data_IF_112987913766
#
_entry.id   IF_112987913766
#
_cell.length_a   1.000
_cell.length_b   1.000
_cell.length_c   1.000
_cell.angle_alpha   90.00
_cell.angle_beta   90.00
_cell.angle_gamma   90.00
#
_symmetry.space_group_name_H-M   'P 1'
#
loop_
_entity.id
_entity.type
_entity.pdbx_description
1 polymer ?
#
# COMPACT_ATOMS: atom_id res chain seq x y z
N UNK A 1 -10.95 11.32 8.36
CA UNK A 1 -12.49 11.32 7.98
C UNK A 1 -12.91 12.99 8.62
N UNK A 2 -12.61 13.74 9.30
CA UNK A 2 -13.12 15.60 9.19
C UNK A 2 -12.49 16.20 8.29
N UNK A 3 -11.10 15.74 7.97
CA UNK A 3 -10.15 16.64 6.52
C UNK A 3 -10.75 15.92 5.81
N UNK A 4 -11.28 14.64 5.35
CA UNK A 4 -11.85 14.51 3.82
C UNK A 4 -13.16 14.75 3.63
N UNK A 5 -14.13 15.13 4.88
CA UNK A 5 -15.43 15.71 4.85
C UNK A 5 -15.25 17.24 4.07
N UNK A 6 -14.63 17.83 5.07
CA UNK A 6 -14.53 19.44 4.99
C UNK A 6 -14.32 19.76 3.44
N UNK A 7 -13.04 19.07 3.17
CA UNK A 7 -12.36 18.85 1.45
C UNK A 7 -13.05 19.03 0.39
N UNK A 8 -13.76 17.91 0.30
CA UNK A 8 -14.44 17.28 -0.55
C UNK A 8 -16.31 17.93 -0.15
N UNK A 9 -16.88 18.46 0.83
CA UNK A 9 -18.43 18.45 1.58
C UNK A 9 -19.15 16.74 1.25
N UNK A 10 -18.65 16.48 1.79
CA UNK A 10 -19.16 14.85 1.36
C UNK A 10 -19.52 14.40 2.89
N UNK A 11 -20.92 13.91 3.07
CA UNK A 11 -21.15 13.33 4.83
C UNK A 11 -21.18 11.94 4.31
N UNK A 12 -20.98 11.04 5.03
CA UNK A 12 -21.27 9.26 5.22
C UNK A 12 -22.33 8.89 6.03
N UNK A 13 -23.18 8.34 5.50
CA UNK A 13 -24.64 7.86 6.49
C UNK A 13 -24.29 7.00 7.98
N UNK A 14 -22.94 6.57 7.66
CA UNK A 14 -22.30 5.29 8.60
C UNK A 14 -21.16 5.52 8.46
N UNK A 15 -20.31 5.23 9.73
CA UNK A 15 -19.11 5.44 9.62
C UNK A 15 -18.42 4.06 10.78
N UNK A 16 -18.20 2.70 9.79
CA UNK A 16 -17.73 1.61 10.79
C UNK A 16 -16.31 1.12 10.94
N UNK A 17 -16.10 0.59 12.00
CA UNK A 17 -14.52 0.01 12.30
C UNK A 17 -14.52 -1.19 12.39
N UNK A 18 -13.48 -2.08 11.64
CA UNK A 18 -13.02 -3.05 11.67
C UNK A 18 -11.46 -3.37 11.57
N UNK A 19 -11.10 -4.73 11.56
CA UNK A 19 -9.97 -5.13 11.41
C UNK A 19 -9.77 -4.93 9.95
N UNK A 20 -8.58 -5.12 9.93
CA UNK A 20 -7.76 -4.59 8.65
C UNK A 20 -7.99 -5.59 7.43
N UNK A 21 -8.42 -6.84 8.16
CA UNK A 21 -8.12 -8.08 7.76
C UNK A 21 -9.66 -8.44 7.06
N UNK A 22 -10.74 -7.86 7.37
CA UNK A 22 -12.13 -7.96 7.51
C UNK A 22 -12.67 -6.88 6.56
N UNK A 23 -11.97 -5.85 6.55
CA UNK A 23 -12.24 -4.85 5.79
C UNK A 23 -12.55 -4.75 4.06
N UNK A 24 -11.63 -5.58 4.15
CA UNK A 24 -11.88 -5.68 2.49
C UNK A 24 -13.03 -6.75 1.75
N UNK A 25 -13.39 -8.05 3.06
CA UNK A 25 -14.64 -8.52 2.53
C UNK A 25 -15.47 -8.07 2.70
N UNK A 26 -15.84 -7.02 3.63
CA UNK A 26 -17.14 -6.45 3.65
C UNK A 26 -17.65 -5.08 2.97
N UNK A 27 -16.20 -5.03 1.85
CA UNK A 27 -16.46 -4.27 0.86
C UNK A 27 -16.78 -5.15 -0.23
N UNK A 28 -15.68 -5.98 -0.63
CA UNK A 28 -16.32 -7.11 -1.95
C UNK A 28 -17.64 -7.41 -1.58
N UNK A 29 -18.09 -7.84 -0.42
CA UNK A 29 -19.45 -8.48 -0.39
C UNK A 29 -20.62 -7.27 -0.25
N UNK A 30 -20.57 -6.00 -0.45
CA UNK A 30 -21.58 -4.68 -0.39
C UNK A 30 -21.90 -4.72 0.57
N UNK A 31 -21.32 -4.82 2.28
CA UNK A 31 -21.56 -4.74 3.63
C UNK A 31 -21.62 -2.89 3.53
N UNK A 32 -20.20 -2.52 2.84
CA UNK A 32 -20.04 -1.10 2.92
C UNK A 32 -19.43 -0.92 1.76
N UNK A 33 -19.80 0.48 1.70
CA UNK A 33 -19.58 1.38 0.08
C UNK A 33 -18.01 1.79 -0.59
N UNK A 34 -17.41 2.26 0.74
CA UNK A 34 -16.11 2.66 0.75
C UNK A 34 -15.23 2.07 2.14
N UNK A 35 -13.97 1.83 1.90
CA UNK A 35 -12.68 1.64 2.80
C UNK A 35 -12.21 2.66 2.59
N UNK A 36 -11.15 2.55 3.92
CA UNK A 36 -9.85 3.25 3.60
C UNK A 36 -8.62 2.24 3.98
N UNK A 37 -8.01 2.09 2.81
CA UNK A 37 -6.82 1.38 3.28
C UNK A 37 -5.54 2.32 2.33
N UNK A 38 -4.69 1.20 2.00
CA UNK A 38 -2.99 1.43 1.30
C UNK A 38 -3.13 0.80 -0.47
N UNK A 39 -2.56 1.63 -0.98
CA UNK A 39 -2.92 1.61 -3.05
C UNK A 39 -2.21 0.30 -3.24
N UNK A 40 -1.06 0.24 -2.24
CA UNK A 40 0.10 -1.56 -1.77
C UNK A 40 -0.57 -2.22 -1.86
N UNK A 41 -1.57 -2.53 -1.02
CA UNK A 41 -2.49 -3.83 -0.57
C UNK A 41 -2.57 -4.97 -1.59
N UNK A 42 -2.37 -6.03 -1.79
CA UNK A 42 -2.58 -6.94 -2.21
C UNK A 42 -4.57 -7.56 -3.13
N UNK A 43 -5.24 -7.45 -1.96
CA UNK A 43 -6.08 -7.13 -2.11
C UNK A 43 -6.95 -6.21 -2.85
N UNK A 44 -6.12 -5.20 -2.86
CA UNK A 44 -6.99 -4.36 -3.92
C UNK A 44 -7.48 -4.93 -5.21
N UNK A 45 -6.51 -5.80 -5.97
CA UNK A 45 -6.55 -6.08 -7.53
C UNK A 45 -6.96 -7.56 -6.80
N UNK A 46 -6.76 -8.34 -6.00
CA UNK A 46 -7.66 -9.73 -5.70
C UNK A 46 -9.04 -9.59 -6.03
N UNK A 47 -9.94 -8.97 -5.57
CA UNK A 47 -11.68 -8.00 -5.47
C UNK A 47 -11.38 -7.20 -6.49
N UNK A 48 -10.73 -7.05 -7.18
CA UNK A 48 -10.68 -6.11 -8.32
C UNK A 48 -11.45 -4.60 -8.09
N UNK A 49 -10.81 -3.97 -6.85
CA UNK A 49 -11.80 -3.00 -6.14
C UNK A 49 -10.81 -1.76 -6.66
N UNK A 50 -11.91 -0.79 -7.38
CA UNK A 50 -11.35 0.65 -7.84
C UNK A 50 -10.71 1.41 -6.87
N UNK A 51 -9.65 2.04 -6.98
CA UNK A 51 -9.15 3.17 -5.96
C UNK A 51 -9.77 4.65 -6.70
N UNK A 52 -10.40 5.37 -5.24
CA UNK A 52 -10.36 6.52 -5.63
C UNK A 52 -9.61 7.64 -5.48
N UNK A 53 -8.84 8.14 -6.02
CA UNK A 53 -7.98 9.09 -6.18
C UNK A 53 -8.14 10.40 -5.03
N UNK A 54 -7.18 11.11 -4.82
CA UNK A 54 -7.75 12.08 -3.86
C UNK A 54 -6.69 13.65 -3.78
N UNK A 55 -7.27 13.97 -5.68
CA UNK A 55 -6.54 15.30 -6.02
C UNK A 55 -6.79 16.50 -5.46
N UNK A 56 -7.50 16.70 -4.25
CA UNK A 56 -7.04 18.04 -2.94
C UNK A 56 -6.13 17.59 -1.94
N UNK A 57 -5.58 16.44 -1.92
CA UNK A 57 -4.46 15.86 -0.99
C UNK A 57 -5.33 16.02 0.22
N UNK A 58 -6.48 15.96 0.83
CA UNK A 58 -7.40 15.72 1.83
C UNK A 58 -7.06 14.30 2.84
N UNK A 59 -6.38 13.41 2.56
CA UNK A 59 -5.81 12.44 3.27
C UNK A 59 -3.88 12.62 3.28
N UNK A 60 -3.32 12.40 4.17
CA UNK A 60 -1.82 12.62 4.44
C UNK A 60 -1.19 11.53 3.59
N UNK A 61 -0.16 11.77 3.29
CA UNK A 61 1.02 11.08 2.13
C UNK A 61 1.28 10.30 3.40
N UNK A 62 1.54 8.90 2.58
CA UNK A 62 1.71 7.56 3.05
C UNK A 62 3.04 7.02 2.65
N UNK A 63 4.09 7.73 2.13
CA UNK A 63 4.71 7.20 1.41
C UNK A 63 5.80 6.15 2.44
N UNK A 64 6.34 4.95 2.11
CA UNK A 64 7.13 3.86 2.14
C UNK A 64 8.17 4.68 2.18
N UNK A 65 9.50 4.07 3.29
CA UNK A 65 10.66 5.07 3.36
C UNK A 65 11.80 3.69 3.83
N UNK A 66 12.91 3.76 3.95
CA UNK A 66 13.78 2.95 4.61
C UNK A 66 14.10 3.56 5.68
N UNK A 67 14.08 2.82 7.09
CA UNK A 67 14.76 3.36 8.46
C UNK A 67 16.15 2.72 8.51
N UNK A 68 17.48 3.48 8.78
CA UNK A 68 18.52 3.03 9.12
C UNK A 68 19.17 3.44 10.66
N UNK A 69 19.53 2.55 11.16
CA UNK A 69 19.97 2.53 12.52
C UNK A 69 21.23 4.06 12.32
N UNK A 70 21.46 4.55 13.01
CA UNK A 70 22.79 5.65 12.69
C UNK A 70 23.98 4.91 12.64
N UNK A 71 24.27 3.50 13.39
CA UNK A 71 25.63 2.68 12.83
C UNK A 71 25.54 2.61 11.47
N UNK A 72 24.44 1.95 10.89
CA UNK A 72 24.29 1.79 9.43
C UNK A 72 24.55 2.80 8.53
N UNK A 73 24.03 4.00 8.82
CA UNK A 73 24.29 4.87 8.05
C UNK A 73 24.84 6.02 8.15
N UNK A 74 26.26 5.36 8.84
CA UNK A 74 27.63 5.83 9.24
C UNK A 74 28.58 4.64 8.07
N UNK A 75 27.90 4.12 7.96
CA UNK A 75 28.13 3.53 6.59
C UNK A 75 27.85 3.58 4.84
N UNK A 76 28.81 4.30 4.62
CA UNK A 76 28.45 4.92 2.99
C UNK A 76 28.07 4.08 2.08
N UNK A 77 28.86 2.58 2.36
CA UNK A 77 28.43 1.89 1.31
C UNK A 77 27.21 1.19 1.14
N UNK A 78 26.52 1.04 2.59
CA UNK A 78 25.63 0.72 2.55
C UNK A 78 24.29 1.28 2.56
N UNK A 79 24.41 2.77 2.76
CA UNK A 79 23.84 3.82 1.98
C UNK A 79 23.90 3.95 0.79
N UNK A 80 24.45 3.76 -0.08
CA UNK A 80 25.05 3.86 -1.53
C UNK A 80 23.92 2.86 -2.08
N UNK A 81 24.38 1.96 -1.60
CA UNK A 81 23.62 0.10 -1.94
C UNK A 81 22.01 0.46 -1.93
N UNK A 82 21.43 0.79 -0.56
CA UNK A 82 20.03 0.90 -0.31
C UNK A 82 19.28 1.87 -1.28
N UNK A 83 20.08 3.04 -1.77
CA UNK A 83 19.92 3.80 -2.47
C UNK A 83 19.40 4.16 -3.59
N UNK A 84 20.15 2.77 -4.13
CA UNK A 84 19.72 2.21 -5.47
C UNK A 84 18.28 1.42 -5.22
N UNK A 85 17.32 1.08 -4.27
CA UNK A 85 16.13 0.80 -4.11
C UNK A 85 14.94 1.70 -3.60
N UNK A 86 15.49 2.92 -3.95
CA UNK A 86 14.85 4.25 -3.83
C UNK A 86 13.97 4.73 -4.83
N UNK A 87 12.87 4.43 -5.00
CA UNK A 87 12.13 4.82 -5.96
C UNK A 87 11.99 4.06 -7.50
N UNK A 88 12.42 2.37 -7.16
CA UNK A 88 12.41 1.42 -8.09
C UNK A 88 11.09 0.75 -8.24
N UNK A 89 10.20 0.59 -7.08
CA UNK A 89 9.14 -0.38 -7.04
C UNK A 89 7.77 0.72 -6.41
N UNK A 90 7.13 0.80 -7.76
CA UNK A 90 5.81 1.37 -7.92
C UNK A 90 4.84 0.79 -6.88
N UNK A 91 3.88 1.48 -6.68
CA UNK A 91 2.42 0.81 -5.67
C UNK A 91 1.77 -0.38 -6.25
N UNK A 92 1.88 -0.63 -7.76
CA UNK A 92 1.33 -1.66 -8.61
C UNK A 92 2.05 -2.98 -8.40
N UNK A 93 3.42 -2.57 -8.51
CA UNK A 93 4.49 -3.74 -8.57
C UNK A 93 4.41 -4.32 -7.09
N UNK A 94 4.62 -3.12 -5.96
CA UNK A 94 4.32 -3.60 -4.03
C UNK A 94 2.89 -4.30 -4.33
N UNK A 95 1.91 -4.14 -4.96
CA UNK A 95 0.57 -4.56 -4.67
C UNK A 95 0.77 -5.89 -5.45
N UNK A 96 1.11 -6.36 -6.80
CA UNK A 96 1.17 -7.77 -7.26
C UNK A 96 2.05 -8.00 -6.27
N UNK A 97 3.43 -7.84 -5.65
CA UNK A 97 4.45 -9.27 -4.49
C UNK A 97 3.69 -9.08 -3.55
N UNK A 98 2.45 -8.40 -2.94
CA UNK A 98 1.92 -8.54 -1.53
C UNK A 98 0.39 -9.56 -2.21
N UNK A 99 0.02 -8.93 -3.30
CA UNK A 99 -1.37 -10.30 -3.73
C UNK A 99 -0.22 -11.64 -3.70
N UNK A 100 0.45 -11.92 -4.01
CA UNK A 100 1.51 -13.23 -4.58
C UNK A 100 1.45 -13.78 -2.75
N UNK A 101 1.90 -13.24 -1.81
CA UNK A 101 2.07 -13.76 -0.73
C UNK A 101 0.51 -13.56 0.14
N UNK A 102 -0.18 -12.34 0.41
CA UNK A 102 -1.28 -12.18 1.27
C UNK A 102 -2.79 -13.04 0.53
N UNK A 103 -2.68 -13.23 -0.56
CA UNK A 103 -3.43 -14.00 -1.47
C UNK A 103 -3.67 -15.25 -2.06
N UNK A 104 -2.70 -15.51 -2.53
CA UNK A 104 -2.21 -16.43 -3.17
C UNK A 104 -1.10 -17.26 -2.07
N UNK A 105 -0.48 -16.88 -1.13
CA UNK A 105 -0.39 -17.91 -0.26
C UNK A 105 1.32 -18.58 -0.78
N UNK A 106 2.20 -17.85 -1.67
CA UNK A 106 2.97 -18.14 -1.81
C UNK A 106 4.24 -17.74 -0.92
N UNK A 107 5.68 -17.77 -0.94
CA UNK A 107 6.55 -17.41 -0.22
C UNK A 107 6.84 -16.34 -0.28
N UNK A 108 7.42 -15.39 1.18
CA UNK A 108 7.99 -13.93 1.06
C UNK A 108 9.52 -14.10 -0.22
N UNK A 109 9.64 -15.17 -0.53
CA UNK A 109 11.14 -15.22 -1.25
C UNK A 109 10.51 -15.14 -2.53
N UNK A 110 9.34 -15.58 -3.01
CA UNK A 110 8.56 -15.44 -4.39
C UNK A 110 8.36 -14.07 -5.09
N UNK A 111 7.84 -13.54 -3.84
CA UNK A 111 7.65 -11.95 -3.64
C UNK A 111 8.71 -11.06 -4.03
N UNK A 112 9.90 -11.17 -3.39
CA UNK A 112 11.31 -11.02 -3.68
C UNK A 112 11.88 -11.14 -5.20
N UNK A 113 11.55 -12.56 -5.52
CA UNK A 113 12.12 -12.98 -7.06
C UNK A 113 11.14 -11.93 -7.59
N UNK A 114 9.88 -11.90 -7.73
CA UNK A 114 9.37 -10.96 -8.54
C UNK A 114 9.79 -9.89 -8.36
N UNK A 115 10.24 -8.92 -7.06
CA UNK A 115 10.68 -7.72 -7.62
C UNK A 115 11.71 -7.34 -8.28
N UNK A 116 12.43 -8.66 -7.84
CA UNK A 116 14.04 -8.17 -8.56
C UNK A 116 14.04 -8.67 -9.84
N UNK A 117 13.04 -9.01 -10.69
CA UNK A 117 13.16 -9.01 -11.98
C UNK A 117 12.86 -7.28 -12.87
N UNK A 118 11.57 -6.68 -11.93
CA UNK A 118 11.42 -5.59 -12.14
C UNK A 118 12.57 -4.13 -11.89
N UNK A 119 13.54 -4.64 -10.80
CA UNK A 119 14.76 -3.39 -10.36
C UNK A 119 16.06 -4.15 -11.17
N UNK A 120 15.81 -4.93 -12.36
CA UNK A 120 17.13 -5.08 -13.16
C UNK A 120 16.68 -4.55 -14.45
N UNK A 121 15.50 -3.84 -14.52
CA UNK A 121 15.07 -4.08 -15.92
C UNK A 121 15.57 -2.41 -16.44
#
# INVERSE_FOLDING_TARGET
>A
WITLRDTYNIDFAEKLTFDSTLMYTTVNEGQVDLITDYTSDGRVAAFDLQIIEDPRNSMLPYDSFLLASSRAAENNRFVEIMQTLVNQISDLEMREANRLVDVEGRSVSDAIAYLQTIIHE
#
